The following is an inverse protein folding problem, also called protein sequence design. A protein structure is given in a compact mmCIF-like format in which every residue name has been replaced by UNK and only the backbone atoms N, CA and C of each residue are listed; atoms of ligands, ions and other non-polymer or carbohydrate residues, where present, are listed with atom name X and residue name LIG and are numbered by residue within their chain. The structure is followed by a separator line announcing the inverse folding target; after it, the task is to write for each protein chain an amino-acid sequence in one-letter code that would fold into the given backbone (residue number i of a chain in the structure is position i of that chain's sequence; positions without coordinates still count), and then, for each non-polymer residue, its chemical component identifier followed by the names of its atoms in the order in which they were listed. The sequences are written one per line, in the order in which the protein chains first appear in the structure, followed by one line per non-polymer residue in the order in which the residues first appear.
data_IF_291152611678
#
_entry.id   IF_291152611678
#
_cell.length_a   1.000
_cell.length_b   1.000
_cell.length_c   1.000
_cell.angle_alpha   90.00
_cell.angle_beta   90.00
_cell.angle_gamma   90.00
#
_symmetry.space_group_name_H-M   'P 1'
#
loop_
_entity.id
_entity.type
_entity.pdbx_description
1 polymer ?
#
# COMPACT_ATOMS: atom_id res chain seq x y z
N UNK A 1 -5.92 -8.19 -1.37
CA UNK A 1 -4.43 -7.03 -0.34
C UNK A 1 -3.02 -7.38 -0.64
N UNK A 2 -2.39 -6.54 -1.66
CA UNK A 2 -1.07 -6.88 -1.82
C UNK A 2 -0.31 -5.70 -0.91
N UNK A 3 0.48 -5.82 0.20
CA UNK A 3 1.32 -5.63 0.89
C UNK A 3 2.93 -5.61 1.15
N UNK A 4 2.98 -4.41 0.97
CA UNK A 4 4.38 -4.08 0.90
C UNK A 4 4.79 -3.34 2.04
N UNK A 5 6.44 -3.53 2.51
CA UNK A 5 7.07 -2.75 3.48
C UNK A 5 6.46 -1.29 3.78
N UNK A 6 6.55 -0.32 4.65
CA UNK A 6 6.34 0.79 4.76
C UNK A 6 7.80 1.53 4.86
N UNK A 7 7.43 2.30 4.28
CA UNK A 7 8.38 3.81 4.50
C UNK A 7 8.33 4.84 5.08
N UNK A 8 8.59 5.79 5.68
CA UNK A 8 8.44 6.75 6.23
C UNK A 8 8.01 7.85 4.95
N UNK A 9 7.07 8.75 5.21
CA UNK A 9 7.04 9.53 4.13
C UNK A 9 7.62 10.58 3.55
N UNK A 10 8.79 10.88 4.78
CA UNK A 10 9.62 11.68 4.64
C UNK A 10 10.66 11.56 3.25
N UNK A 11 10.78 9.87 3.30
CA UNK A 11 11.70 9.53 2.34
C UNK A 11 11.15 9.79 1.18
N UNK A 12 9.54 9.45 0.82
CA UNK A 12 9.06 9.30 -0.32
C UNK A 12 8.90 11.25 -0.86
N UNK A 13 8.74 12.17 0.18
CA UNK A 13 8.69 13.60 0.11
C UNK A 13 10.06 13.55 -0.88
N UNK A 14 10.82 13.19 -0.26
CA UNK A 14 12.65 13.68 -0.65
C UNK A 14 12.86 12.74 -2.20
N UNK A 15 12.21 11.96 -2.67
CA UNK A 15 12.02 11.67 -3.95
C UNK A 15 12.52 10.26 -3.91
N UNK A 16 12.43 8.95 -2.71
CA UNK A 16 12.49 7.78 -2.95
C UNK A 16 11.13 7.21 -3.52
N UNK A 17 11.70 6.28 -4.90
CA UNK A 17 10.70 6.29 -5.79
C UNK A 17 10.02 4.81 -5.60
N UNK A 18 10.50 4.26 -4.06
CA UNK A 18 9.64 2.72 -3.77
C UNK A 18 8.07 2.59 -3.78
N UNK A 19 7.49 3.69 -3.38
CA UNK A 19 6.38 3.62 -2.74
C UNK A 19 5.51 3.67 -4.55
N UNK A 20 6.05 4.77 -4.96
CA UNK A 20 5.29 4.20 -6.85
C UNK A 20 5.73 3.48 -7.51
N UNK A 21 6.69 2.87 -7.08
CA UNK A 21 7.63 1.14 -8.04
C UNK A 21 6.51 0.12 -7.35
N UNK A 22 6.11 0.29 -5.93
CA UNK A 22 4.69 -0.83 -5.72
C UNK A 22 3.31 -0.87 -5.91
N UNK A 23 3.24 0.51 -6.23
CA UNK A 23 2.21 0.42 -6.88
C UNK A 23 1.93 0.26 -8.68
N UNK A 24 3.43 0.61 -9.11
CA UNK A 24 3.11 0.26 -10.34
C UNK A 24 3.40 -1.83 -10.70
N UNK A 25 3.75 -1.97 -9.62
CA UNK A 25 3.70 -3.91 -9.51
C UNK A 25 2.93 -4.19 -9.05
N UNK A 26 2.09 -3.51 -8.32
CA UNK A 26 0.60 -4.01 -7.92
C UNK A 26 -0.27 -4.26 -8.99
N UNK A 27 -0.53 -2.79 -9.61
CA UNK A 27 -0.86 -2.60 -10.99
C UNK A 27 -0.65 -3.65 -11.99
N UNK A 28 0.09 -3.41 -12.48
CA UNK A 28 0.86 -4.70 -13.50
C UNK A 28 0.45 -6.09 -12.75
N UNK A 29 1.27 -6.58 -11.64
CA UNK A 29 0.19 -7.71 -11.16
C UNK A 29 -1.65 -8.21 -11.34
N UNK A 30 -2.12 -7.27 -10.93
CA UNK A 30 -3.54 -7.15 -11.15
C UNK A 30 -3.99 -7.33 -12.56
N UNK A 31 -3.26 -6.64 -13.66
CA UNK A 31 -3.45 -6.88 -14.96
C UNK A 31 -3.43 -8.56 -15.63
N UNK A 32 -2.31 -8.35 -14.67
CA UNK A 32 -1.75 -10.04 -15.27
C UNK A 32 -2.32 -11.31 -14.73
N UNK A 33 -3.19 -11.02 -13.55
CA UNK A 33 -4.27 -11.69 -12.73
C UNK A 33 -5.63 -11.47 -13.01
N UNK A 34 -6.04 -10.39 -14.14
CA UNK A 34 -7.41 -9.86 -14.77
C UNK A 34 -8.41 -9.36 -13.28
N UNK A 35 -7.54 -8.82 -12.59
CA UNK A 35 -8.15 -8.22 -11.49
C UNK A 35 -9.11 -7.12 -11.88
N UNK A 36 -9.94 -6.52 -11.21
CA UNK A 36 -10.51 -5.00 -11.33
C UNK A 36 -9.89 -4.31 -10.45
N UNK A 37 -10.20 -3.33 -10.62
CA UNK A 37 -9.98 -1.80 -9.31
C UNK A 37 -10.02 -2.23 -7.94
N UNK A 38 -11.64 -2.65 -8.43
CA UNK A 38 -12.20 -2.71 -7.00
C UNK A 38 -11.91 -4.64 -6.00
N UNK A 39 -10.89 -5.26 -6.76
CA UNK A 39 -10.94 -6.87 -6.48
C UNK A 39 -9.08 -6.76 -5.51
N UNK A 40 -8.63 -5.97 -5.59
CA UNK A 40 -7.05 -5.51 -4.82
C UNK A 40 -6.96 -4.01 -4.33
N UNK A 41 -6.33 -3.86 -3.23
CA UNK A 41 -5.71 -2.70 -2.80
C UNK A 41 -4.32 -3.16 -2.23
N UNK A 42 -3.81 -1.61 -2.71
CA UNK A 42 -2.45 -1.61 -2.20
C UNK A 42 -2.34 -1.30 -0.79
N UNK A 43 -1.53 -2.38 0.23
CA UNK A 43 -1.08 -1.45 1.56
C UNK A 43 0.18 -1.45 2.15
N UNK A 44 1.04 -0.85 2.87
CA UNK A 44 2.29 -0.76 3.41
C UNK A 44 2.16 -0.99 5.40
N UNK A 45 2.53 -1.77 5.31
CA UNK A 45 3.00 -3.10 6.65
C UNK A 45 4.20 -2.43 7.57
N UNK A 46 4.32 -2.93 8.64
CA UNK A 46 5.78 -2.87 9.48
C UNK A 46 5.97 -1.09 9.43
N UNK A 47 4.86 -0.44 9.92
CA UNK A 47 5.23 0.66 10.53
C UNK A 47 5.35 1.30 11.77
N UNK A 48 5.89 1.63 12.26
CA UNK A 48 6.81 1.49 13.65
C UNK A 48 6.86 3.34 13.79
N UNK A 49 6.45 3.36 15.34
CA UNK A 49 6.98 4.60 15.81
C UNK A 49 6.08 6.13 15.44
N UNK A 50 6.40 7.05 16.01
CA UNK A 50 5.63 8.56 15.74
C UNK A 50 5.70 8.86 14.02
N UNK A 51 6.50 8.78 13.57
CA UNK A 51 6.71 9.04 12.23
C UNK A 51 5.06 9.06 11.56
N UNK A 52 5.14 10.18 10.05
CA UNK A 52 4.26 9.50 9.41
C UNK A 52 4.98 8.55 8.46
N UNK A 53 3.94 7.70 7.93
CA UNK A 53 4.46 6.91 6.67
C UNK A 53 3.75 6.98 5.34
N UNK A 54 4.11 6.12 5.00
CA UNK A 54 3.16 6.33 3.27
C UNK A 54 1.76 5.47 3.79
N UNK A 55 0.95 5.86 2.96
CA UNK A 55 -0.32 4.94 3.14
C UNK A 55 -0.92 4.04 1.76
N UNK A 56 -2.11 3.74 1.99
CA UNK A 56 -2.74 3.45 3.10
C UNK A 56 -2.06 2.40 3.40
N UNK A 57 -2.00 2.47 5.40
CA UNK A 57 -1.30 1.30 6.29
C UNK A 57 -2.39 0.13 6.04
N UNK A 58 -1.97 -0.85 5.85
CA UNK A 58 -2.09 -2.33 5.73
C UNK A 58 -2.93 -2.48 7.51
N UNK A 59 -2.54 -2.01 8.62
CA UNK A 59 -3.07 -1.73 10.02
C UNK A 59 -4.46 -1.17 9.70
N UNK A 60 -4.72 0.04 9.31
CA UNK A 60 -5.77 0.76 9.20
C UNK A 60 -7.08 0.27 8.21
N UNK A 61 -6.44 -0.43 7.10
CA UNK A 61 -7.62 -1.09 6.48
C UNK A 61 -7.92 -2.85 6.90
N UNK A 62 -6.96 -3.25 7.74
CA UNK A 62 -7.76 -4.37 8.65
C UNK A 62 -8.75 -3.90 9.54
N UNK A 63 -8.85 -2.71 9.98
CA UNK A 63 -9.71 -2.15 10.73
C UNK A 63 -11.72 -1.58 9.45
N UNK A 64 -11.32 -1.36 8.68
CA UNK A 64 -11.76 -0.77 7.68
C UNK A 64 -12.59 -2.01 6.60
N UNK A 65 -11.59 -2.69 6.13
CA UNK A 65 -12.16 -3.66 5.01
C UNK A 65 -13.26 -4.81 5.80
N UNK A 66 -13.26 -5.37 6.68
CA UNK A 66 -14.41 -6.51 7.77
C UNK A 66 -15.63 -5.61 7.75
N UNK A 67 -15.82 -4.34 7.62
CA UNK A 67 -16.74 -3.51 7.83
C UNK A 67 -17.24 -3.54 6.01
N UNK A 68 -16.88 -3.55 5.41
CA UNK A 68 -17.13 -3.12 3.76
C UNK A 68 -17.68 -4.74 3.04
N UNK A 69 -17.65 -5.60 3.77
CA UNK A 69 -18.52 -6.99 2.99
C UNK A 69 -17.38 -8.09 3.12
#
# INVERSE_FOLDING_TARGET
MLSFHGVPQKHYDLGDPYPDECRHTAKLLAEALELTEDEYTVSFQSQFGRAKWVTPSTQDLFGKLPKQG
#
